data_IF_813504126571
#
_entry.id   IF_813504126571
#
_cell.length_a   1.000
_cell.length_b   1.000
_cell.length_c   1.000
_cell.angle_alpha   90.00
_cell.angle_beta   90.00
_cell.angle_gamma   90.00
#
_symmetry.space_group_name_H-M   'P 1'
#
loop_
_entity.id
_entity.type
_entity.pdbx_description
1 polymer ?
#
# COMPACT_ATOMS: atom_id res chain seq x y z
N UNK A 1 -9.12 41.83 39.89
CA UNK A 1 -9.33 41.24 38.45
C UNK A 1 -10.55 40.18 38.48
N UNK A 2 -11.49 40.37 37.87
CA UNK A 2 -12.60 39.47 37.36
C UNK A 2 -12.15 38.68 35.95
N UNK A 3 -12.32 37.21 36.45
CA UNK A 3 -11.87 36.71 35.13
C UNK A 3 -13.18 36.14 34.76
N UNK A 4 -13.13 36.65 33.28
CA UNK A 4 -14.45 36.81 32.43
C UNK A 4 -14.23 35.61 31.67
N UNK A 5 -15.59 34.99 32.29
CA UNK A 5 -16.49 33.19 32.12
C UNK A 5 -16.34 33.43 30.22
N UNK A 6 -16.07 32.60 30.13
CA UNK A 6 -15.24 32.05 28.63
C UNK A 6 -17.14 32.10 28.05
N UNK A 7 -17.71 32.54 27.42
CA UNK A 7 -18.83 32.53 26.80
C UNK A 7 -19.42 31.70 26.39
N UNK A 8 -20.54 31.01 26.88
CA UNK A 8 -20.97 29.99 26.14
C UNK A 8 -21.00 29.30 25.03
N UNK A 9 -21.46 30.37 24.03
CA UNK A 9 -21.16 30.74 22.65
C UNK A 9 -19.49 30.61 22.25
N UNK A 10 -18.80 30.72 22.70
CA UNK A 10 -17.55 29.96 22.12
C UNK A 10 -17.14 28.62 21.90
N UNK A 11 -17.69 28.21 23.43
CA UNK A 11 -17.75 26.20 23.33
C UNK A 11 -18.45 26.17 21.82
N UNK A 12 -19.84 26.28 21.81
CA UNK A 12 -20.51 26.12 20.79
C UNK A 12 -19.82 26.04 19.09
N UNK A 13 -18.80 27.48 19.09
CA UNK A 13 -18.11 27.88 17.95
C UNK A 13 -16.92 26.91 17.75
N UNK A 14 -16.57 26.59 18.72
CA UNK A 14 -15.39 25.62 18.83
C UNK A 14 -15.58 23.92 18.43
N UNK A 15 -16.40 23.83 19.51
CA UNK A 15 -17.35 22.52 19.09
C UNK A 15 -17.97 22.06 16.99
N UNK A 16 -17.74 23.12 16.62
CA UNK A 16 -18.49 23.19 15.41
C UNK A 16 -17.39 23.20 14.35
N UNK A 17 -16.18 24.09 14.62
CA UNK A 17 -14.99 24.07 13.47
C UNK A 17 -13.92 23.38 14.10
N UNK A 18 -14.09 22.14 14.49
CA UNK A 18 -13.35 20.87 15.33
C UNK A 18 -12.91 20.20 13.97
N UNK A 19 -11.70 21.16 13.08
CA UNK A 19 -11.32 21.18 11.73
C UNK A 19 -9.90 19.56 11.88
N UNK A 20 -9.61 19.31 13.51
CA UNK A 20 -8.83 17.99 13.44
C UNK A 20 -9.43 17.19 13.49
N UNK A 21 -10.97 16.73 14.06
CA UNK A 21 -11.95 15.79 14.21
C UNK A 21 -12.33 15.78 12.38
N UNK A 22 -12.87 16.69 11.75
CA UNK A 22 -13.02 16.63 10.32
C UNK A 22 -12.25 15.42 9.42
N UNK A 23 -11.15 16.46 9.98
CA UNK A 23 -10.30 15.52 8.95
C UNK A 23 -9.36 14.17 9.14
N UNK A 24 -9.78 13.70 10.63
CA UNK A 24 -9.23 12.52 11.41
C UNK A 24 -7.83 12.79 11.06
N UNK A 25 -7.46 13.94 11.59
CA UNK A 25 -5.96 14.46 11.97
C UNK A 25 -4.97 13.44 12.41
N UNK A 26 -5.42 12.85 13.48
CA UNK A 26 -4.30 11.19 14.28
C UNK A 26 -4.53 10.37 13.27
N UNK A 27 -5.48 9.81 12.40
CA UNK A 27 -5.23 8.67 11.23
C UNK A 27 -4.62 9.07 10.01
N UNK A 28 -4.53 10.02 10.08
CA UNK A 28 -3.44 10.69 8.71
C UNK A 28 -2.08 10.89 9.44
N UNK A 29 -1.90 11.38 10.81
CA UNK A 29 -0.57 11.36 11.65
C UNK A 29 0.05 9.93 11.19
N UNK A 30 -0.85 9.16 11.69
CA UNK A 30 -0.39 7.93 12.17
C UNK A 30 -0.32 7.10 10.59
N UNK A 31 -1.21 6.88 9.52
CA UNK A 31 -0.50 6.86 8.25
C UNK A 31 0.72 7.72 7.32
N UNK A 32 0.93 8.84 7.66
CA UNK A 32 2.15 9.00 7.84
C UNK A 32 3.18 8.32 8.60
N UNK A 33 3.27 8.22 9.53
CA UNK A 33 4.61 7.47 10.34
C UNK A 33 4.56 6.38 9.56
N UNK A 34 3.46 5.75 9.42
CA UNK A 34 3.12 4.19 8.38
C UNK A 34 4.03 4.25 7.55
N UNK A 35 4.04 5.60 6.67
CA UNK A 35 4.75 5.63 5.36
C UNK A 35 6.19 5.72 5.60
N UNK A 36 6.33 6.65 6.62
CA UNK A 36 7.65 7.09 6.55
C UNK A 36 8.82 6.11 7.30
N UNK A 37 8.07 5.65 7.87
CA UNK A 37 8.96 4.27 9.14
C UNK A 37 8.91 3.07 8.02
N UNK A 38 7.73 2.74 6.69
CA UNK A 38 8.44 1.97 6.09
C UNK A 38 9.32 2.19 4.78
N UNK A 39 9.13 3.49 4.35
CA UNK A 39 10.56 4.21 3.25
C UNK A 39 11.59 4.28 4.51
N UNK A 40 12.23 4.32 5.33
CA UNK A 40 12.98 4.69 6.03
C UNK A 40 13.62 3.22 6.17
N UNK A 41 12.33 1.83 6.37
CA UNK A 41 13.24 0.50 6.45
C UNK A 41 13.86 -0.06 5.24
N UNK A 42 12.95 0.83 3.85
CA UNK A 42 13.95 0.21 2.50
C UNK A 42 15.26 1.11 2.41
N UNK A 43 15.27 1.94 2.89
CA UNK A 43 16.69 2.73 2.32
C UNK A 43 17.79 2.56 3.78
N UNK A 44 17.77 2.03 5.15
CA UNK A 44 18.56 1.72 5.93
C UNK A 44 18.95 0.14 5.47
N UNK A 45 20.15 -0.13 5.38
CA UNK A 45 20.79 -1.30 4.83
C UNK A 45 20.08 -1.95 6.22
N UNK A 46 19.28 -3.13 5.96
CA UNK A 46 18.65 -4.29 7.43
C UNK A 46 20.20 -4.98 7.39
N UNK A 47 20.26 -5.14 8.72
CA UNK A 47 21.37 -6.07 9.22
C UNK A 47 21.15 -7.49 8.42
N UNK A 48 21.96 -7.87 7.58
CA UNK A 48 22.20 -9.36 7.26
C UNK A 48 21.41 -10.24 8.33
N UNK A 49 20.19 -10.43 8.45
CA UNK A 49 19.67 -11.60 8.78
C UNK A 49 19.68 -12.78 8.18
N UNK A 50 20.43 -13.78 8.70
CA UNK A 50 20.97 -14.61 8.14
C UNK A 50 19.88 -15.62 7.63
N UNK A 51 20.04 -15.17 5.72
CA UNK A 51 19.19 -15.62 4.66
C UNK A 51 18.90 -16.88 4.88
N UNK A 52 17.29 -17.08 5.95
CA UNK A 52 16.60 -18.06 5.46
C UNK A 52 16.60 -19.19 4.19
N UNK A 53 17.65 -20.14 3.98
CA UNK A 53 17.58 -20.51 2.17
C UNK A 53 15.99 -21.19 2.17
N UNK A 54 16.03 -20.55 1.08
CA UNK A 54 14.74 -20.65 0.45
C UNK A 54 14.44 -22.02 0.30
N UNK A 55 15.51 -23.34 0.09
CA UNK A 55 15.42 -24.79 0.12
C UNK A 55 15.10 -24.93 1.54
N UNK A 56 15.47 -24.44 2.40
CA UNK A 56 14.94 -25.08 3.74
C UNK A 56 14.08 -24.62 4.11
N UNK A 57 13.35 -23.51 3.75
CA UNK A 57 12.13 -22.58 4.54
C UNK A 57 11.17 -23.84 3.46
N UNK A 58 10.88 -24.67 2.44
CA UNK A 58 10.51 -25.43 1.09
C UNK A 58 10.25 -26.65 1.86
N UNK A 59 11.57 -26.83 2.41
CA UNK A 59 11.61 -28.04 2.98
C UNK A 59 11.36 -28.27 4.27
N UNK A 60 10.76 -27.17 5.09
CA UNK A 60 10.37 -27.67 6.91
C UNK A 60 8.61 -27.11 5.99
N UNK A 61 8.12 -26.42 5.15
CA UNK A 61 7.07 -26.47 5.29
C UNK A 61 6.16 -27.89 3.86
N UNK A 62 7.11 -28.65 3.53
CA UNK A 62 6.56 -29.59 2.79
C UNK A 62 6.19 -29.41 1.70
N UNK A 63 6.64 -28.28 0.72
CA UNK A 63 6.00 -27.50 -0.42
C UNK A 63 6.43 -28.35 -1.66
N UNK A 64 5.77 -29.36 -2.33
CA UNK A 64 6.02 -29.57 -3.74
C UNK A 64 6.67 -28.13 -5.23
N UNK A 65 7.15 -28.76 -5.44
CA UNK A 65 7.41 -28.02 -6.57
C UNK A 65 6.63 -27.21 -7.49
N UNK A 66 5.57 -28.33 -7.41
CA UNK A 66 4.25 -27.89 -8.03
C UNK A 66 3.03 -26.81 -7.46
N UNK A 67 3.18 -27.15 -6.16
CA UNK A 67 2.28 -26.26 -5.21
C UNK A 67 2.84 -24.60 -5.71
N UNK A 68 3.90 -24.93 -5.53
CA UNK A 68 4.56 -23.42 -5.73
C UNK A 68 4.58 -22.70 -7.27
N UNK A 69 4.42 -23.58 -8.29
CA UNK A 69 4.51 -22.93 -9.76
C UNK A 69 2.88 -22.48 -9.86
N UNK A 70 1.92 -23.41 -8.92
CA UNK A 70 0.49 -22.91 -9.10
C UNK A 70 0.15 -21.78 -8.30
N UNK A 71 0.57 -21.26 -6.98
CA UNK A 71 0.43 -20.42 -6.50
C UNK A 71 0.94 -19.49 -6.85
N UNK A 72 2.13 -18.93 -7.83
CA UNK A 72 2.94 -18.34 -8.65
C UNK A 72 2.07 -18.00 -10.16
N UNK A 73 1.69 -18.72 -10.84
CA UNK A 73 0.48 -18.36 -11.72
C UNK A 73 -0.77 -17.56 -11.30
N UNK A 74 -1.20 -17.83 -10.01
CA UNK A 74 -2.01 -17.35 -9.27
C UNK A 74 -2.46 -16.10 -8.91
N UNK A 75 -1.08 -15.80 -7.93
CA UNK A 75 -0.38 -14.55 -7.63
C UNK A 75 -0.59 -13.55 -9.11
N UNK A 76 0.12 -13.97 -10.04
CA UNK A 76 0.29 -13.49 -10.99
C UNK A 76 -0.94 -12.91 -11.85
N UNK A 77 -2.22 -14.04 -11.76
CA UNK A 77 -2.95 -12.89 -12.71
C UNK A 77 -4.10 -12.50 -11.70
N UNK A 78 -3.51 -12.82 -10.51
CA UNK A 78 -4.82 -11.41 -9.25
C UNK A 78 -3.90 -10.88 -9.21
N UNK A 79 -2.52 -9.92 -9.68
CA UNK A 79 -2.03 -9.11 -9.73
C UNK A 79 -2.63 -8.21 -10.96
N UNK A 80 -2.55 -8.98 -12.16
CA UNK A 80 -2.86 -8.55 -13.06
C UNK A 80 -4.23 -8.36 -13.32
N UNK A 81 -5.48 -8.64 -12.75
CA UNK A 81 -6.66 -8.53 -12.50
C UNK A 81 -6.92 -7.31 -11.19
N UNK A 82 -5.87 -6.87 -10.35
CA UNK A 82 -6.14 -5.77 -9.82
C UNK A 82 -5.72 -4.61 -10.16
N UNK A 83 -4.80 -4.67 -11.40
CA UNK A 83 -4.13 -3.51 -12.15
C UNK A 83 -5.48 -3.01 -12.99
N UNK A 84 -6.09 -4.04 -13.57
CA UNK A 84 -7.82 -4.16 -14.23
C UNK A 84 -8.66 -3.47 -13.86
N UNK A 85 -8.62 -3.62 -12.43
CA UNK A 85 -9.93 -3.08 -11.09
C UNK A 85 -9.23 -2.01 -11.33
N UNK A 86 -8.47 -1.23 -10.77
CA UNK A 86 -7.81 -0.33 -10.37
C UNK A 86 -8.11 0.75 -11.73
N UNK A 87 -7.41 0.24 -13.42
CA UNK A 87 -7.95 1.12 -14.35
C UNK A 87 -9.29 1.07 -14.51
N UNK A 88 -10.28 0.43 -14.29
CA UNK A 88 -11.87 0.20 -14.47
C UNK A 88 -11.76 1.73 -13.43
N UNK A 89 -11.24 1.64 -11.94
CA UNK A 89 -11.91 2.64 -11.20
C UNK A 89 -11.61 4.17 -11.88
N UNK A 90 -10.40 4.01 -12.20
CA UNK A 90 -9.62 5.41 -12.62
C UNK A 90 -10.29 5.65 -14.26
N UNK A 91 -10.48 5.29 -14.65
CA UNK A 91 -11.99 6.03 -16.04
C UNK A 91 -12.93 6.34 -15.29
N UNK A 92 -14.02 5.65 -14.05
CA UNK A 92 -14.89 5.86 -13.50
C UNK A 92 -14.55 7.07 -12.86
N UNK A 93 -13.73 7.10 -12.21
CA UNK A 93 -13.01 8.20 -11.58
C UNK A 93 -12.76 9.64 -12.31
N UNK A 94 -12.57 9.21 -13.90
CA UNK A 94 -12.37 10.38 -14.77
C UNK A 94 -14.19 10.67 -14.91
N UNK A 95 -15.12 9.88 -15.40
CA UNK A 95 -16.16 10.26 -15.64
C UNK A 95 -16.88 11.08 -14.75
N UNK A 96 -16.87 11.05 -13.05
CA UNK A 96 -16.97 12.10 -11.74
C UNK A 96 -16.51 13.24 -11.80
N UNK A 97 -15.10 13.62 -12.81
CA UNK A 97 -14.75 14.36 -12.81
C UNK A 97 -15.35 15.41 -13.70
N UNK A 98 -15.45 15.01 -14.69
CA UNK A 98 -16.32 15.75 -15.85
C UNK A 98 -18.09 15.59 -15.68
N UNK A 99 -18.69 15.27 -14.45
CA UNK A 99 -19.53 14.86 -14.34
C UNK A 99 -19.76 16.60 -12.55
N UNK A 100 -18.67 17.28 -12.53
CA UNK A 100 -18.10 18.19 -11.23
C UNK A 100 -18.76 17.69 -9.98
N UNK A 101 -18.56 16.11 -9.75
CA UNK A 101 -18.40 15.70 -8.55
C UNK A 101 -17.55 15.55 -8.19
N UNK A 102 -16.78 16.19 -7.07
CA UNK A 102 -15.19 16.42 -6.86
C UNK A 102 -15.41 15.34 -5.79
N UNK A 103 -16.27 14.90 -4.93
CA UNK A 103 -16.18 14.57 -3.88
C UNK A 103 -16.12 12.74 -3.73
N UNK A 104 -17.18 12.41 -5.41
CA UNK A 104 -16.99 11.15 -6.10
C UNK A 104 -16.19 10.92 -6.69
N UNK A 105 -14.90 11.80 -7.00
CA UNK A 105 -13.42 11.31 -8.30
C UNK A 105 -12.70 11.37 -6.51
N UNK A 106 -12.68 11.89 -5.46
CA UNK A 106 -11.75 12.04 -4.51
C UNK A 106 -11.85 10.57 -4.06
N UNK A 107 -12.71 10.30 -3.70
CA UNK A 107 -13.14 8.64 -3.12
C UNK A 107 -12.83 7.50 -4.07
N UNK A 108 -13.04 7.87 -5.47
CA UNK A 108 -12.85 6.84 -5.99
C UNK A 108 -11.32 6.93 -6.58
N UNK A 109 -10.80 7.90 -6.48
CA UNK A 109 -9.48 7.61 -6.81
C UNK A 109 -8.33 7.31 -5.68
N UNK A 110 -9.12 7.55 -3.94
CA UNK A 110 -8.24 6.72 -2.97
C UNK A 110 -8.73 4.78 -3.01
N UNK A 111 -9.67 4.47 -3.49
CA UNK A 111 -10.14 3.33 -3.79
C UNK A 111 -9.14 2.64 -5.03
N UNK A 112 -8.70 3.48 -5.71
CA UNK A 112 -8.04 3.09 -7.29
C UNK A 112 -6.42 2.73 -6.39
N UNK A 113 -6.06 3.90 -5.71
CA UNK A 113 -4.29 3.89 -5.10
C UNK A 113 -4.56 2.64 -3.83
N UNK A 114 -5.98 2.11 -3.49
CA UNK A 114 -5.47 0.58 -2.54
C UNK A 114 -5.80 -0.36 -3.42
N UNK A 115 -6.30 -0.34 -4.74
CA UNK A 115 -6.10 -1.23 -5.69
C UNK A 115 -4.85 -1.53 -6.58
N UNK A 116 -4.16 -0.50 -6.61
CA UNK A 116 -2.87 -0.69 -6.94
C UNK A 116 -2.17 -1.12 -5.87
N UNK A 117 -2.05 -0.50 -4.50
CA UNK A 117 -1.34 -0.92 -3.97
C UNK A 117 -1.36 -2.62 -3.48
N UNK A 118 -2.24 -3.30 -3.82
CA UNK A 118 -2.60 -4.78 -3.76
C UNK A 118 -2.26 -5.38 -5.16
N UNK A 119 -2.22 -4.66 -5.88
CA UNK A 119 -1.74 -4.98 -7.38
C UNK A 119 0.08 -5.43 -7.02
N UNK A 120 0.92 -4.05 -6.40
CA UNK A 120 1.79 -4.15 -6.59
C UNK A 120 2.45 -5.09 -5.17
N UNK A 121 1.54 -5.97 -3.83
CA UNK A 121 1.49 -6.62 -3.28
C UNK A 121 2.14 -8.03 -3.66
N UNK A 122 1.07 -8.29 -4.69
CA UNK A 122 0.61 -9.48 -5.16
C UNK A 122 1.67 -10.07 -6.19
N UNK A 123 2.40 -8.73 -7.17
CA UNK A 123 3.79 -8.40 -8.01
C UNK A 123 4.37 -8.96 -7.68
N UNK A 124 4.56 -8.56 -5.81
CA UNK A 124 6.19 -8.22 -5.57
C UNK A 124 6.27 -9.96 -4.92
N UNK A 125 4.92 -10.48 -4.58
CA UNK A 125 4.84 -11.85 -4.09
C UNK A 125 5.44 -12.72 -5.17
N UNK A 126 4.86 -12.79 -6.63
CA UNK A 126 5.05 -12.95 -7.89
C UNK A 126 6.72 -13.39 -7.54
N UNK A 127 7.22 -12.09 -7.65
CA UNK A 127 8.69 -11.99 -7.96
C UNK A 127 9.32 -12.64 -6.81
N UNK A 128 9.39 -12.50 -5.45
CA UNK A 128 9.41 -13.80 -4.30
C UNK A 128 9.70 -15.06 -4.44
N UNK A 129 8.56 -15.36 -5.18
CA UNK A 129 8.99 -16.83 -5.54
C UNK A 129 9.46 -16.99 -6.68
N UNK A 130 9.64 -16.38 -7.78
CA UNK A 130 10.18 -16.28 -8.90
C UNK A 130 11.71 -16.50 -8.73
N UNK A 131 12.12 -15.69 -7.66
CA UNK A 131 14.17 -15.57 -7.55
C UNK A 131 14.00 -16.73 -6.21
N UNK A 132 13.26 -17.22 -6.01
CA UNK A 132 13.89 -18.08 -5.12
C UNK A 132 14.96 -17.75 -3.65
N UNK A 133 13.97 -16.37 -3.52
CA UNK A 133 14.85 -14.87 -2.35
C UNK A 133 14.02 -14.70 -1.43
N UNK A 134 14.01 -15.07 -0.45
CA UNK A 134 13.57 -14.75 0.65
C UNK A 134 14.51 -13.69 1.37
N UNK A 135 13.73 -12.11 1.02
CA UNK A 135 14.69 -10.87 0.84
C UNK A 135 15.01 -10.38 0.23
N UNK A 136 14.15 -10.02 -1.15
CA UNK A 136 14.79 -9.01 -2.64
C UNK A 136 14.31 -7.57 -1.91
N UNK A 137 15.44 -6.54 -2.04
CA UNK A 137 14.89 -5.28 -1.59
C UNK A 137 14.13 -4.34 -3.09
N UNK A 138 13.54 -3.90 -2.79
CA UNK A 138 12.64 -3.13 -3.42
C UNK A 138 13.61 -2.44 -4.78
N UNK A 139 14.78 -1.97 -4.55
CA UNK A 139 15.74 -1.76 -5.80
C UNK A 139 15.84 -3.28 -6.47
N UNK A 140 15.99 -4.18 -5.73
CA UNK A 140 16.15 -5.09 -6.58
C UNK A 140 15.05 -5.91 -7.34
N UNK A 141 13.90 -6.12 -6.79
CA UNK A 141 12.70 -6.30 -7.71
C UNK A 141 12.43 -5.16 -8.24
N UNK A 142 12.41 -3.60 -8.54
CA UNK A 142 12.37 -2.87 -9.84
C UNK A 142 13.05 -2.93 -10.56
N UNK A 143 14.18 -3.26 -10.63
CA UNK A 143 15.13 -3.58 -11.59
C UNK A 143 15.27 -4.65 -12.36
N UNK A 144 15.22 -5.90 -11.77
CA UNK A 144 14.72 -6.92 -12.36
C UNK A 144 13.62 -7.66 -12.62
N UNK A 145 12.55 -6.94 -12.08
CA UNK A 145 11.07 -7.35 -11.93
C UNK A 145 10.21 -6.32 -12.96
N UNK A 146 10.43 -5.43 -12.85
CA UNK A 146 9.81 -4.34 -14.30
C UNK A 146 10.36 -3.68 -15.19
N UNK A 147 12.10 -3.64 -15.02
CA UNK A 147 12.78 -3.24 -16.25
C UNK A 147 13.48 -4.01 -16.69
N UNK A 148 13.57 -5.68 -16.24
CA UNK A 148 13.70 -6.76 -16.98
C UNK A 148 15.50 -6.58 -17.02
N UNK A 149 16.53 -5.82 -16.11
CA UNK A 149 17.65 -6.35 -15.99
C UNK A 149 18.29 -7.47 -16.08
N UNK A 150 18.33 -8.46 -16.73
CA UNK A 150 19.21 -9.50 -16.78
C UNK A 150 20.61 -8.95 -16.06
N UNK A 151 20.88 -9.67 -14.61
CA UNK A 151 22.24 -10.09 -14.45
C UNK A 151 23.47 -10.22 -15.38
#
# INVERSE_FOLDING_TARGET
MKKEKGSRTWKVITSIFNVRAWIDYDRIKAAWLYIKNGIKKLFIPQKKVKKADFNRVVEEMSLTEKDLISRQKALKRLSIFMVIVAFGIFTYAGYHLFSGNIRATVVSLVVMLIALTLAFRYHFWYFQIKERKLGCTFREWFRQGLMGEKE
#
